data_IF_605602236630
#
_entry.id   IF_605602236630
#
_cell.length_a   1.000
_cell.length_b   1.000
_cell.length_c   1.000
_cell.angle_alpha   90.00
_cell.angle_beta   90.00
_cell.angle_gamma   90.00
#
_symmetry.space_group_name_H-M   'P 1'
#
loop_
_entity.id
_entity.type
_entity.pdbx_description
1 polymer ?
#
# COMPACT_ATOMS: atom_id res chain seq x y z
N UNK A 1 -43.38 -6.38 -4.75
CA UNK A 1 -42.17 -4.88 -4.80
C UNK A 1 -41.30 -4.52 -4.53
N UNK A 2 -40.23 -5.00 -4.03
CA UNK A 2 -38.94 -4.47 -3.00
C UNK A 2 -38.64 -3.16 -3.76
N UNK A 3 -39.17 -2.00 -3.14
CA UNK A 3 -38.01 -0.42 -3.65
C UNK A 3 -36.24 -0.72 -3.86
N UNK A 4 -35.99 -0.77 -4.67
CA UNK A 4 -34.34 -0.74 -4.91
C UNK A 4 -34.04 1.23 -4.70
N UNK A 5 -34.38 1.26 -3.44
CA UNK A 5 -33.55 3.12 -3.24
C UNK A 5 -32.22 2.63 -4.01
N UNK A 6 -31.92 3.41 -4.64
CA UNK A 6 -30.91 3.80 -5.57
C UNK A 6 -29.63 4.48 -3.99
N UNK A 7 -28.47 3.70 -3.10
CA UNK A 7 -27.60 4.51 -2.34
C UNK A 7 -27.51 5.72 -3.37
N UNK A 8 -27.56 6.78 -2.26
CA UNK A 8 -27.43 8.35 -2.08
C UNK A 8 -25.34 8.22 -2.45
N UNK A 9 -24.88 8.51 -3.48
CA UNK A 9 -23.28 8.78 -3.51
C UNK A 9 -23.44 10.47 -3.53
N UNK A 10 -22.00 9.98 -2.87
CA UNK A 10 -21.16 11.51 -2.01
C UNK A 10 -20.38 11.82 -2.58
N UNK A 11 -19.97 11.58 -4.41
CA UNK A 11 -18.21 11.85 -4.81
C UNK A 11 -17.53 13.15 -4.74
N UNK A 12 -18.90 13.92 -4.88
CA UNK A 12 -18.27 15.54 -5.24
C UNK A 12 -18.08 15.72 -3.53
N UNK A 13 -19.09 15.65 -2.66
CA UNK A 13 -18.71 16.08 -1.40
C UNK A 13 -16.99 15.46 -1.03
N UNK A 14 -17.03 13.60 -0.83
CA UNK A 14 -16.04 13.31 -0.56
C UNK A 14 -14.76 14.01 -1.34
N UNK A 15 -14.69 14.04 -2.20
CA UNK A 15 -13.85 14.94 -3.39
C UNK A 15 -13.53 16.19 -2.74
N UNK A 16 -14.47 16.99 -2.25
CA UNK A 16 -13.95 18.41 -1.08
C UNK A 16 -13.69 18.29 -0.04
N UNK A 17 -13.93 16.81 0.76
CA UNK A 17 -13.49 16.92 2.10
C UNK A 17 -11.68 16.39 2.16
N UNK A 18 -11.32 15.52 0.60
CA UNK A 18 -10.00 15.28 0.56
C UNK A 18 -9.73 16.44 -0.06
N UNK A 19 -9.54 17.30 -0.85
CA UNK A 19 -8.93 18.62 -1.38
C UNK A 19 -9.02 19.12 0.18
N UNK A 20 -9.88 19.62 0.96
CA UNK A 20 -9.99 20.73 2.23
C UNK A 20 -8.80 19.79 3.01
N UNK A 21 -8.50 18.73 3.17
CA UNK A 21 -7.57 17.93 4.33
C UNK A 21 -6.09 18.13 3.64
N UNK A 22 -6.22 17.83 2.44
CA UNK A 22 -4.86 17.83 2.06
C UNK A 22 -4.14 19.51 2.32
N UNK A 23 -4.69 20.28 1.66
CA UNK A 23 -4.69 21.98 1.94
C UNK A 23 -3.96 22.47 3.35
N UNK A 24 -5.36 21.58 4.48
CA UNK A 24 -5.07 21.67 5.55
C UNK A 24 -4.08 21.15 5.86
N UNK A 25 -3.53 20.00 5.59
CA UNK A 25 -2.32 19.36 5.94
C UNK A 25 -1.13 20.04 5.55
N UNK A 26 -1.04 20.60 4.13
CA UNK A 26 0.28 21.16 3.49
C UNK A 26 0.32 22.37 4.66
N UNK A 27 -0.87 23.30 4.99
CA UNK A 27 -0.70 24.22 6.43
C UNK A 27 -0.01 23.99 7.32
N UNK A 28 -0.21 22.94 7.74
CA UNK A 28 -0.22 22.39 9.12
C UNK A 28 1.58 21.99 9.03
N UNK A 29 1.99 21.24 8.10
CA UNK A 29 3.13 21.29 7.90
C UNK A 29 3.89 21.95 8.05
N UNK A 30 4.26 22.94 7.77
CA UNK A 30 4.58 24.39 8.16
C UNK A 30 5.29 24.11 9.89
N UNK A 31 4.35 24.08 10.64
CA UNK A 31 3.97 24.48 12.18
C UNK A 31 4.36 23.40 13.06
N UNK A 32 5.18 22.96 13.86
CA UNK A 32 5.66 21.69 14.87
C UNK A 32 4.24 21.26 15.63
N UNK A 33 4.12 20.39 15.33
CA UNK A 33 3.80 19.33 16.21
C UNK A 33 3.45 19.98 17.94
N UNK A 34 2.91 20.04 18.44
CA UNK A 34 3.21 20.55 20.04
C UNK A 34 2.52 19.25 20.83
N UNK A 35 1.54 18.74 20.31
CA UNK A 35 0.52 17.80 20.93
C UNK A 35 0.50 16.58 20.38
N UNK A 36 0.36 15.46 21.05
CA UNK A 36 0.03 14.35 20.22
C UNK A 36 -0.98 14.10 19.51
N UNK A 37 -2.25 14.87 20.02
CA UNK A 37 -3.45 15.12 19.05
C UNK A 37 -2.88 15.96 17.76
N UNK A 38 -2.12 17.04 17.58
CA UNK A 38 -1.65 17.17 16.62
C UNK A 38 -0.94 16.46 15.63
N UNK A 39 -0.20 15.71 16.23
CA UNK A 39 0.47 14.61 15.57
C UNK A 39 -0.92 13.53 14.81
N UNK A 40 -1.34 13.19 15.62
CA UNK A 40 -2.53 11.99 15.26
C UNK A 40 -3.28 12.99 13.92
N UNK A 41 -3.28 13.97 14.35
CA UNK A 41 -4.31 14.71 13.15
C UNK A 41 -3.38 14.81 11.73
N UNK A 42 -2.55 15.26 11.69
CA UNK A 42 -1.46 15.26 10.84
C UNK A 42 -1.63 14.01 9.92
N UNK A 43 -1.32 12.91 10.86
CA UNK A 43 -1.14 11.58 10.15
C UNK A 43 -2.51 11.08 9.74
N UNK A 44 -3.33 11.30 10.55
CA UNK A 44 -4.80 11.36 10.42
C UNK A 44 -4.81 11.71 8.45
N UNK A 45 -4.97 12.62 8.56
CA UNK A 45 -5.26 13.29 7.15
C UNK A 45 -4.04 13.50 5.91
N UNK A 46 -3.18 12.33 6.32
CA UNK A 46 -2.28 11.84 5.44
C UNK A 46 -2.67 10.25 4.82
N UNK A 47 -2.82 9.71 6.22
CA UNK A 47 -3.37 8.04 5.69
C UNK A 47 -4.66 8.27 5.23
N UNK A 48 -5.75 9.22 5.30
CA UNK A 48 -7.12 9.11 4.61
C UNK A 48 -7.19 9.28 3.25
N UNK A 49 -6.45 10.41 2.79
CA UNK A 49 -6.42 10.52 1.79
C UNK A 49 -5.29 9.60 0.65
N UNK A 50 -4.17 8.80 1.15
CA UNK A 50 -3.35 8.10 1.14
C UNK A 50 -4.41 6.45 0.17
N UNK A 51 -5.09 6.39 1.64
CA UNK A 51 -5.94 4.88 0.32
C UNK A 51 -7.26 5.26 0.30
N UNK A 52 -7.77 6.95 0.26
CA UNK A 52 -8.82 7.67 -0.91
C UNK A 52 -8.05 7.42 -2.12
N UNK A 53 -7.07 7.44 -2.41
CA UNK A 53 -6.29 7.28 -3.62
C UNK A 53 -7.20 6.22 -4.56
N UNK A 54 -7.22 5.29 -4.15
CA UNK A 54 -7.58 3.70 -4.84
C UNK A 54 -9.09 4.17 -5.67
N UNK A 55 -9.66 4.77 -5.31
CA UNK A 55 -11.41 5.44 -5.85
C UNK A 55 -10.48 6.42 -7.00
N UNK A 56 -9.29 7.14 -7.78
CA UNK A 56 -8.91 8.38 -8.32
C UNK A 56 -8.49 7.65 -9.33
N UNK A 57 -8.62 7.96 -10.93
CA UNK A 57 -8.68 7.84 -12.11
C UNK A 57 -6.84 7.33 -12.18
N UNK A 58 -6.11 8.05 -11.92
CA UNK A 58 -4.72 7.64 -11.74
C UNK A 58 -4.47 6.79 -10.11
N UNK A 59 -4.94 6.14 -9.99
CA UNK A 59 -5.10 5.51 -7.75
C UNK A 59 -3.63 5.12 -7.86
N UNK A 60 -3.33 4.38 -8.58
CA UNK A 60 -2.19 4.08 -8.41
C UNK A 60 -0.81 4.90 -8.20
N UNK A 61 -0.85 5.65 -9.32
CA UNK A 61 0.62 6.43 -9.08
C UNK A 61 0.28 7.57 -7.93
N UNK A 62 -0.79 7.84 -7.76
CA UNK A 62 -1.83 8.79 -6.81
C UNK A 62 -1.49 8.24 -5.38
N UNK A 63 -1.58 7.06 -5.17
CA UNK A 63 -1.54 6.18 -4.05
C UNK A 63 -0.05 6.27 -3.37
N UNK A 64 0.91 5.73 -4.70
CA UNK A 64 2.25 6.03 -4.06
C UNK A 64 2.67 7.08 -4.12
N UNK A 65 2.35 8.35 -4.37
CA UNK A 65 2.41 9.63 -4.05
C UNK A 65 2.38 9.72 -2.94
N UNK A 66 1.29 9.72 -2.62
CA UNK A 66 0.74 9.95 -0.86
C UNK A 66 0.99 9.36 0.34
N UNK A 67 1.19 7.49 0.20
CA UNK A 67 1.91 6.75 0.67
C UNK A 67 3.37 7.39 0.88
N UNK A 68 4.38 8.03 -0.22
CA UNK A 68 5.51 8.52 0.09
C UNK A 68 5.58 9.85 1.45
N UNK A 69 4.54 10.64 1.07
CA UNK A 69 4.14 11.84 1.93
C UNK A 69 4.01 11.25 3.25
N UNK A 70 3.37 10.22 3.30
CA UNK A 70 3.14 9.43 4.49
C UNK A 70 4.58 8.77 4.99
N UNK A 71 4.73 7.77 4.82
CA UNK A 71 6.18 7.74 4.92
C UNK A 71 7.02 9.11 5.59
N UNK A 72 7.36 10.45 4.89
CA UNK A 72 8.36 11.33 5.51
C UNK A 72 7.30 11.92 6.58
N UNK A 73 6.26 12.14 6.66
CA UNK A 73 5.71 12.83 7.67
C UNK A 73 5.86 11.88 8.84
N UNK A 74 5.89 10.61 8.74
CA UNK A 74 6.11 9.52 10.19
C UNK A 74 7.18 9.59 10.75
N UNK A 75 8.19 10.05 9.46
CA UNK A 75 9.67 9.65 10.05
C UNK A 75 10.06 11.56 10.23
N UNK A 76 9.59 12.21 10.26
CA UNK A 76 9.69 13.81 10.71
C UNK A 76 9.51 14.56 11.01
N UNK A 77 7.84 14.11 11.89
CA UNK A 77 6.73 15.24 12.15
C UNK A 77 6.14 14.40 13.26
N UNK A 78 5.82 13.61 13.56
CA UNK A 78 5.10 12.39 14.62
C UNK A 78 6.55 12.49 15.66
N UNK A 79 6.16 13.17 17.24
CA UNK A 79 6.39 13.20 18.07
C UNK A 79 7.21 12.12 18.91
N UNK A 80 6.02 10.80 19.00
CA UNK A 80 6.63 9.73 19.39
C UNK A 80 5.25 8.86 18.45
N UNK A 81 5.76 7.88 17.56
CA UNK A 81 4.71 7.05 17.10
C UNK A 81 4.83 5.92 17.51
N UNK A 82 5.17 5.55 18.74
CA UNK A 82 5.04 4.59 19.86
C UNK A 82 3.19 4.84 20.27
N UNK A 83 3.19 6.34 20.73
CA UNK A 83 1.94 6.84 21.35
C UNK A 83 0.81 7.30 20.80
N UNK A 84 0.72 7.06 19.39
CA UNK A 84 -0.10 7.65 18.57
C UNK A 84 -1.35 6.18 18.59
N UNK A 85 -2.61 6.75 17.53
CA UNK A 85 -3.45 6.15 17.81
C UNK A 85 -2.96 5.26 16.49
N UNK A 86 -2.51 6.23 15.72
CA UNK A 86 -2.44 4.96 14.30
C UNK A 86 -0.55 4.70 14.55
N UNK A 87 -0.39 3.85 15.50
CA UNK A 87 0.68 3.03 15.49
C UNK A 87 1.05 1.79 15.10
N UNK A 88 -0.50 1.64 14.87
CA UNK A 88 -0.53 0.26 14.02
C UNK A 88 -0.38 0.03 12.76
N UNK A 89 -0.14 1.74 12.31
CA UNK A 89 -0.02 1.69 10.04
C UNK A 89 1.80 1.85 10.15
N UNK A 90 2.66 1.25 10.79
CA UNK A 90 3.67 0.92 10.60
C UNK A 90 4.36 -0.18 10.20
N UNK A 91 5.46 -0.44 9.18
CA UNK A 91 6.46 -1.22 8.93
C UNK A 91 6.21 -2.45 10.01
N UNK A 92 6.83 -1.50 11.42
CA UNK A 92 6.98 -2.57 12.24
C UNK A 92 5.74 -3.72 12.77
N UNK A 93 5.06 -2.15 12.97
CA UNK A 93 3.41 -2.78 13.29
C UNK A 93 2.58 -3.82 12.66
N UNK A 94 2.96 -4.11 11.15
CA UNK A 94 2.56 -5.11 10.45
C UNK A 94 2.70 -6.01 10.19
N UNK A 95 4.34 -5.83 10.37
CA UNK A 95 5.13 -7.41 10.03
C UNK A 95 5.23 -8.03 11.74
N UNK A 96 5.60 -7.16 12.62
CA UNK A 96 4.94 -7.69 14.28
C UNK A 96 3.30 -8.67 14.04
N UNK A 97 2.63 -8.00 13.61
CA UNK A 97 1.27 -8.63 13.62
C UNK A 97 1.07 -9.74 12.75
N UNK A 98 1.88 -9.83 11.65
CA UNK A 98 1.85 -10.91 10.57
C UNK A 98 2.32 -11.79 11.84
N UNK A 99 3.88 -11.54 12.22
CA UNK A 99 4.57 -12.77 13.09
C UNK A 99 3.99 -13.54 13.87
N UNK A 100 2.40 -12.32 14.69
CA UNK A 100 2.32 -12.94 15.45
C UNK A 100 0.94 -13.69 15.17
N UNK A 101 0.68 -13.86 13.68
CA UNK A 101 -0.80 -14.81 13.79
C UNK A 101 -0.21 -16.25 13.77
N UNK A 102 -1.17 -17.42 14.25
CA UNK A 102 -0.63 -18.47 15.44
C UNK A 102 0.07 -19.74 14.00
N UNK A 103 0.99 -19.45 14.37
CA UNK A 103 1.35 -20.92 13.75
C UNK A 103 0.61 -21.72 13.12
N UNK A 104 -0.04 -22.82 13.64
CA UNK A 104 -0.79 -23.66 13.66
C UNK A 104 -1.77 -22.89 12.39
N UNK A 105 -2.46 -22.10 12.42
CA UNK A 105 -3.73 -21.50 11.62
C UNK A 105 -2.50 -21.23 10.03
N UNK A 106 -0.95 -20.55 10.16
CA UNK A 106 -0.54 -20.73 8.69
C UNK A 106 -0.01 -22.79 8.39
N UNK A 107 0.19 -23.25 8.98
CA UNK A 107 0.47 -24.77 8.91
C UNK A 107 -0.76 -25.35 8.44
N UNK A 108 -2.26 -24.91 8.90
CA UNK A 108 -3.50 -25.51 8.36
C UNK A 108 -3.71 -25.01 6.87
N UNK A 109 -3.53 -23.18 7.18
CA UNK A 109 -3.60 -22.79 5.85
C UNK A 109 -2.40 -23.33 4.27
N UNK A 110 -1.90 -23.80 4.81
CA UNK A 110 -0.36 -24.67 4.37
C UNK A 110 -0.99 -25.98 3.78
N UNK A 111 -1.20 -26.71 4.48
CA UNK A 111 -1.60 -28.26 4.49
C UNK A 111 -2.80 -28.24 3.44
N UNK A 112 -3.70 -27.44 3.65
CA UNK A 112 -5.46 -27.47 2.67
C UNK A 112 -4.97 -27.15 1.57
N UNK A 113 -5.88 -26.88 0.16
CA UNK A 113 -5.92 -27.04 -1.26
C UNK A 113 -5.62 -25.56 -1.30
N UNK A 114 -5.91 -24.90 -0.19
CA UNK A 114 -6.04 -22.87 -0.59
C UNK A 114 -4.56 -22.94 -0.47
N UNK A 115 -3.41 -22.85 0.68
CA UNK A 115 -2.10 -23.08 0.68
C UNK A 115 -1.06 -23.64 -0.31
N UNK A 116 -1.89 -24.86 -1.57
CA UNK A 116 -1.47 -25.17 -2.57
C UNK A 116 -1.42 -24.31 -3.51
N UNK A 117 -2.76 -23.85 -3.66
CA UNK A 117 -3.22 -22.72 -5.03
C UNK A 117 -2.29 -21.77 -4.49
N UNK A 118 -1.60 -21.04 -2.85
CA UNK A 118 -0.98 -19.87 -2.81
C UNK A 118 0.07 -20.27 -3.16
N UNK A 119 0.97 -21.75 -2.88
CA UNK A 119 2.49 -21.77 -3.20
C UNK A 119 2.43 -21.98 -5.10
N UNK A 120 1.50 -22.62 -5.53
CA UNK A 120 1.57 -22.06 -6.62
C UNK A 120 1.33 -20.52 -7.57
N UNK A 121 0.81 -19.89 -6.83
CA UNK A 121 0.59 -18.29 -7.72
C UNK A 121 1.78 -17.90 -7.01
N UNK A 122 2.41 -18.24 -6.06
CA UNK A 122 3.76 -17.62 -5.33
C UNK A 122 4.67 -17.92 -6.55
N UNK A 123 4.78 -19.13 -7.34
CA UNK A 123 6.06 -20.08 -8.09
C UNK A 123 5.74 -19.39 -9.38
N UNK A 124 4.62 -19.04 -9.93
CA UNK A 124 4.34 -18.30 -10.74
C UNK A 124 4.39 -16.92 -11.07
N UNK A 125 4.38 -16.32 -10.29
CA UNK A 125 4.71 -14.70 -9.33
C UNK A 125 6.06 -14.84 -9.49
N UNK A 126 6.82 -15.78 -9.26
CA UNK A 126 8.50 -15.86 -9.22
C UNK A 126 8.81 -15.73 -10.87
N UNK A 127 8.06 -16.71 -11.18
CA UNK A 127 8.52 -16.77 -12.78
C UNK A 127 8.41 -16.13 -13.74
N UNK A 128 6.84 -15.71 -13.42
CA UNK A 128 6.52 -14.23 -14.50
C UNK A 128 7.96 -13.16 -14.17
N UNK A 129 8.30 -13.02 -12.57
CA UNK A 129 8.90 -11.54 -12.83
C UNK A 129 11.01 -12.16 -13.33
N UNK A 130 10.92 -13.47 -14.06
CA UNK A 130 12.48 -13.52 -14.29
C UNK A 130 12.70 -12.77 -16.27
N UNK A 131 11.89 -13.00 -16.88
CA UNK A 131 11.41 -12.26 -17.81
C UNK A 131 12.02 -10.43 -17.40
N UNK A 132 10.78 -10.11 -16.26
CA UNK A 132 11.23 -8.30 -16.29
C UNK A 132 12.27 -8.05 -15.74
N UNK A 133 13.30 -8.88 -14.86
CA UNK A 133 14.28 -8.59 -14.08
C UNK A 133 15.33 -8.00 -15.35
N UNK A 134 15.96 -8.74 -16.61
CA UNK A 134 16.28 -7.91 -17.35
C UNK A 134 16.62 -6.40 -17.47
N UNK A 135 14.84 -6.02 -18.11
CA UNK A 135 14.44 -4.77 -18.55
C UNK A 135 14.67 -3.98 -16.73
N UNK A 136 15.12 -3.98 -15.91
CA UNK A 136 14.98 -2.93 -14.61
C UNK A 136 16.48 -2.44 -14.96
N UNK A 137 16.87 -1.38 -15.32
CA UNK A 137 17.53 -0.53 -15.45
C UNK A 137 18.11 0.60 -14.46
N UNK A 138 16.84 0.97 -13.88
CA UNK A 138 17.21 1.48 -12.82
C UNK A 138 17.13 1.36 -11.38
N UNK A 139 18.01 2.08 -10.22
CA UNK A 139 17.70 1.62 -8.90
C UNK A 139 16.92 1.15 -8.53
N UNK A 140 16.04 2.18 -8.92
CA UNK A 140 14.24 1.96 -7.83
C UNK A 140 14.08 0.94 -8.10
N UNK A 141 14.15 0.15 -9.60
CA UNK A 141 13.22 -1.07 -10.05
C UNK A 141 13.95 -2.24 -9.32
N UNK A 142 15.43 -1.96 -9.20
CA UNK A 142 16.22 -3.20 -8.39
C UNK A 142 15.74 -3.56 -7.15
N UNK A 143 15.90 -2.19 -6.89
CA UNK A 143 15.09 -2.35 -5.16
C UNK A 143 13.78 -2.83 -4.73
N UNK A 144 13.16 -2.32 -5.63
CA UNK A 144 11.74 -3.43 -5.97
C UNK A 144 12.00 -4.66 -6.43
N UNK A 145 12.65 -5.07 -6.91
CA UNK A 145 13.05 -6.34 -7.05
C UNK A 145 13.39 -7.38 -5.92
N UNK A 146 14.49 -6.65 -5.24
CA UNK A 146 15.16 -7.08 -4.12
C UNK A 146 14.51 -7.84 -2.81
N UNK A 147 13.04 -6.15 -2.90
CA UNK A 147 11.92 -6.69 -1.91
C UNK A 147 11.05 -8.08 -2.12
N UNK A 148 10.72 -8.31 -3.43
CA UNK A 148 10.05 -9.38 -3.72
C UNK A 148 10.57 -10.64 -3.26
N UNK A 149 10.97 -11.07 -2.07
CA UNK A 149 11.29 -11.99 -1.81
C UNK A 149 10.12 -12.47 -1.17
N UNK A 150 9.93 -13.63 -1.64
CA UNK A 150 8.49 -14.63 -1.88
C UNK A 150 8.62 -15.42 -0.50
N UNK A 151 10.15 -15.80 -0.02
CA UNK A 151 9.82 -16.67 1.21
C UNK A 151 9.71 -15.73 2.24
N UNK A 152 9.34 -14.68 2.34
CA UNK A 152 8.50 -14.17 3.29
C UNK A 152 7.42 -13.16 2.95
N UNK A 153 6.67 -14.33 2.25
CA UNK A 153 5.10 -13.44 1.50
C UNK A 153 4.67 -12.60 2.34
N UNK A 154 4.47 -13.25 3.88
CA UNK A 154 3.51 -12.59 5.05
C UNK A 154 3.42 -10.76 5.16
N UNK A 155 4.92 -10.69 4.88
CA UNK A 155 5.67 -8.81 5.43
C UNK A 155 5.59 -8.37 3.70
N UNK A 156 5.56 -9.34 2.26
CA UNK A 156 5.61 -8.92 1.13
C UNK A 156 5.29 -7.00 0.90
N UNK A 157 3.84 -7.39 1.04
CA UNK A 157 3.05 -6.34 0.72
C UNK A 157 3.98 -5.09 1.53
N UNK A 158 4.19 -4.97 2.87
CA UNK A 158 4.90 -3.65 3.44
C UNK A 158 6.09 -3.56 2.81
N UNK A 159 7.10 -4.29 2.56
CA UNK A 159 8.02 -4.47 2.22
C UNK A 159 8.04 -3.50 0.81
N UNK A 160 6.75 -3.70 -0.01
CA UNK A 160 7.02 -3.01 -1.42
C UNK A 160 6.38 -1.37 -1.07
N UNK A 161 5.66 -1.03 -0.23
CA UNK A 161 4.97 0.26 0.57
C UNK A 161 6.49 0.73 1.31
N UNK A 162 7.53 0.29 1.77
CA UNK A 162 8.81 0.62 2.40
C UNK A 162 9.69 0.75 1.32
N UNK A 163 9.50 0.09 0.01
CA UNK A 163 11.02 0.49 -0.91
C UNK A 163 10.23 2.17 -1.30
N UNK A 164 8.93 2.51 -1.05
CA UNK A 164 8.69 3.59 -2.10
C UNK A 164 9.48 4.72 -0.80
N UNK A 165 9.58 4.42 -0.02
CA UNK A 165 10.01 5.31 1.05
C UNK A 165 11.35 5.49 1.19
N UNK A 166 12.19 4.57 0.80
CA UNK A 166 13.77 4.21 0.78
C UNK A 166 14.18 4.69 -0.35
N UNK A 167 13.86 5.38 -1.59
CA UNK A 167 14.23 5.59 -2.85
C UNK A 167 14.57 6.59 -2.75
N UNK A 168 15.56 7.69 -3.29
CA UNK A 168 15.53 9.03 -3.66
C UNK A 168 14.66 9.49 -4.34
N UNK A 169 14.23 11.31 -3.89
CA UNK A 169 13.40 12.11 -4.59
C UNK A 169 13.04 11.75 -6.10
N UNK A 170 14.47 12.07 -6.78
CA UNK A 170 15.11 11.70 -8.02
C UNK A 170 14.63 9.78 -8.73
N UNK A 171 15.03 9.16 -7.34
CA UNK A 171 14.69 7.69 -7.90
C UNK A 171 13.02 7.37 -8.13
N UNK A 172 12.15 7.92 -7.15
CA UNK A 172 10.90 7.64 -6.95
C UNK A 172 10.46 8.65 -7.91
N UNK A 173 11.09 9.81 -8.24
CA UNK A 173 10.45 10.34 -9.71
C UNK A 173 10.13 9.56 -10.87
N UNK A 174 11.91 8.99 -11.02
CA UNK A 174 11.77 8.27 -12.09
C UNK A 174 10.89 7.07 -12.69
N UNK A 175 10.93 6.35 -10.97
CA UNK A 175 10.18 5.41 -10.81
C UNK A 175 8.56 5.20 -11.42
N UNK A 176 7.89 6.32 -10.99
CA UNK A 176 6.38 6.82 -11.51
C UNK A 176 6.48 7.83 -12.67
N UNK A 177 7.07 7.44 -13.85
CA UNK A 177 6.86 8.17 -14.67
C UNK A 177 6.40 7.05 -16.27
N UNK A 178 5.71 7.68 -16.90
CA UNK A 178 4.65 6.98 -17.63
C UNK A 178 5.26 6.01 -18.79
N UNK A 179 6.53 6.90 -18.70
CA UNK A 179 7.44 6.24 -19.68
C UNK A 179 8.24 4.77 -19.21
N UNK A 180 8.10 4.46 -17.93
CA UNK A 180 9.18 3.58 -17.13
C UNK A 180 8.29 2.44 -17.17
N UNK A 181 8.44 1.72 -18.33
CA UNK A 181 7.31 0.52 -18.35
C UNK A 181 7.79 -0.69 -17.44
N UNK A 182 9.14 -0.83 -17.26
CA UNK A 182 10.12 -1.63 -16.53
C UNK A 182 8.94 -1.61 -14.92
N UNK A 183 8.98 -0.32 -14.12
CA UNK A 183 8.82 0.04 -13.01
C UNK A 183 6.77 -0.23 -13.28
N UNK A 184 6.42 0.29 -14.31
CA UNK A 184 4.76 -0.37 -14.07
C UNK A 184 4.64 -1.92 -14.56
N UNK A 185 5.44 -2.22 -15.37
CA UNK A 185 4.88 -3.91 -15.27
C UNK A 185 5.51 -4.36 -13.62
N UNK A 186 6.40 -4.02 -13.09
CA UNK A 186 6.57 -4.17 -11.34
C UNK A 186 5.13 -3.78 -10.72
N UNK A 187 4.91 -2.79 -10.90
CA UNK A 187 3.35 -2.17 -9.82
C UNK A 187 2.77 -2.89 -10.37
N UNK A 188 2.21 -3.55 -11.55
CA UNK A 188 1.32 -4.40 -11.89
C UNK A 188 1.35 -5.80 -11.13
N UNK A 189 2.57 -5.93 -11.33
CA UNK A 189 3.01 -7.31 -10.42
C UNK A 189 2.29 -7.37 -9.10
N UNK A 190 3.24 -6.38 -8.11
CA UNK A 190 2.70 -6.50 -6.87
C UNK A 190 1.52 -5.79 -6.48
N UNK A 191 0.81 -5.34 -7.67
CA UNK A 191 -0.96 -5.20 -7.56
C UNK A 191 -1.82 -6.89 -7.56
N UNK A 192 -1.36 -7.79 -8.18
CA UNK A 192 -2.13 -8.72 -8.22
C UNK A 192 -1.27 -9.26 -6.82
N UNK A 193 -0.06 -9.54 -6.97
CA UNK A 193 0.59 -10.32 -5.40
C UNK A 193 -0.29 -9.75 -4.25
N UNK A 194 -0.44 -8.39 -4.19
CA UNK A 194 -1.23 -7.97 -3.09
C UNK A 194 -2.56 -8.39 -2.98
N UNK A 195 -3.63 -8.65 -3.84
CA UNK A 195 -4.61 -8.79 -4.25
C UNK A 195 -4.83 -10.55 -4.06
N UNK A 196 -3.73 -11.46 -4.35
CA UNK A 196 -3.86 -13.09 -4.32
C UNK A 196 -3.37 -13.23 -2.62
N UNK A 197 -2.66 -12.15 -1.97
CA UNK A 197 -2.42 -12.75 -0.79
C UNK A 197 -3.26 -12.09 0.28
N UNK A 198 -4.40 -10.83 -0.20
CA UNK A 198 -5.49 -10.71 0.47
C UNK A 198 -6.14 -11.51 0.50
N UNK A 199 -6.56 -11.74 -0.81
CA UNK A 199 -7.74 -13.35 -1.07
C UNK A 199 -7.28 -14.51 -0.01
N UNK A 200 -6.01 -14.52 -0.11
CA UNK A 200 -5.85 -16.36 1.13
C UNK A 200 -5.69 -15.82 1.85
N UNK A 201 -5.21 -14.48 2.63
CA UNK A 201 -5.27 -14.22 4.38
C UNK A 201 -6.52 -13.96 5.18
N UNK A 202 -7.70 -13.45 4.21
CA UNK A 202 -8.97 -12.46 4.74
C UNK A 202 -9.89 -13.41 4.76
N UNK A 203 -10.15 -14.19 3.17
CA UNK A 203 -11.17 -15.04 2.80
C UNK A 203 -11.84 -14.11 1.52
N UNK A 204 -12.61 -15.06 0.29
CA UNK A 204 -12.98 -13.92 -0.11
C UNK A 204 -14.07 -13.22 -0.56
N UNK A 205 -14.73 -12.96 0.98
CA UNK A 205 -16.42 -12.00 0.97
C UNK A 205 -15.19 -10.39 1.78
N UNK A 206 -13.98 -10.52 2.00
CA UNK A 206 -13.28 -9.53 2.76
C UNK A 206 -12.16 -8.83 2.30
N UNK A 207 -12.25 -7.91 1.04
CA UNK A 207 -10.96 -7.35 0.27
C UNK A 207 -10.57 -5.97 0.57
N UNK A 208 -9.80 -5.53 0.68
CA UNK A 208 -9.04 -4.35 0.39
C UNK A 208 -9.22 -3.58 -0.76
N UNK A 209 -9.50 -2.03 -0.56
CA UNK A 209 -10.19 -0.94 -1.72
C UNK A 209 -9.56 -1.25 -3.37
N UNK A 210 -8.34 -2.28 -3.03
CA UNK A 210 -7.78 -2.01 -4.90
C UNK A 210 -8.68 -2.33 -5.88
N UNK A 211 -9.78 -2.22 -5.71
CA UNK A 211 -10.93 -3.00 -7.23
C UNK A 211 -11.12 -2.02 -7.89
N UNK A 212 -10.21 -0.51 -8.72
CA UNK A 212 -10.91 0.03 -9.35
C UNK A 212 -10.29 0.81 -10.21
N UNK A 213 -8.72 0.91 -10.31
CA UNK A 213 -8.00 1.34 -11.29
C UNK A 213 -7.37 0.69 -12.04
N UNK A 214 -7.54 -0.88 -12.72
CA UNK A 214 -6.46 -1.37 -13.25
C UNK A 214 -6.95 -1.75 -14.66
N UNK A 215 -8.33 -1.19 -15.11
CA UNK A 215 -8.78 -1.71 -16.60
C UNK A 215 -9.58 -0.22 -17.46
N UNK A 216 -9.42 0.61 -16.44
CA UNK A 216 -10.14 1.68 -17.03
C UNK A 216 -8.82 2.84 -17.91
#
# INVERSE_FOLDING_TARGET
MRSSSRPVSYPVQALGHRVNSIAALNLALHKRSLTQADSDAKMAAVIIPTFQSNYMGDGMMEFLRMLRGWGVIQSTIVVTVGQSVFRGFTENAYVNSMRTFPKESRDVLAADRRGENLRSALKDFDASLRPVKPQCQGMAELTYLTRADLASYDSTQVRFYAANNDMTSGGFAKFIEQANYAARILLAHFSILSYVLEHHLLGADRSFALRSGILG
#
